data_IF_978263873863
#
_entry.id   IF_978263873863
#
_cell.length_a   1.000
_cell.length_b   1.000
_cell.length_c   1.000
_cell.angle_alpha   90.00
_cell.angle_beta   90.00
_cell.angle_gamma   90.00
#
_symmetry.space_group_name_H-M   'P 1'
#
loop_
_entity.id
_entity.type
_entity.pdbx_description
1 polymer ?
#
# COMPACT_ATOMS: atom_id res chain seq x y z
N UNK A 1 -70.46 -27.95 -24.84
CA UNK A 1 -69.33 -28.91 -25.00
C UNK A 1 -67.95 -28.95 -24.48
N UNK A 2 -67.31 -29.27 -23.57
CA UNK A 2 -66.49 -28.97 -23.05
C UNK A 2 -65.50 -29.85 -23.90
N UNK A 3 -64.42 -29.61 -23.94
CA UNK A 3 -63.29 -30.49 -25.04
C UNK A 3 -62.35 -30.79 -24.15
N UNK A 4 -62.20 -31.50 -23.87
CA UNK A 4 -60.95 -32.63 -23.11
C UNK A 4 -60.18 -32.90 -23.66
N UNK A 5 -58.78 -32.06 -23.17
CA UNK A 5 -57.68 -32.13 -23.89
C UNK A 5 -56.93 -33.24 -23.94
N UNK A 6 -56.50 -33.87 -24.73
CA UNK A 6 -56.27 -35.14 -25.01
C UNK A 6 -54.87 -35.66 -24.48
N UNK A 7 -54.87 -36.79 -24.01
CA UNK A 7 -53.93 -37.16 -23.37
C UNK A 7 -52.39 -36.78 -23.59
N UNK A 8 -51.87 -36.75 -25.02
CA UNK A 8 -50.92 -36.79 -26.15
C UNK A 8 -50.16 -35.31 -25.99
N UNK A 9 -51.24 -34.27 -25.75
CA UNK A 9 -50.93 -32.86 -25.65
C UNK A 9 -50.40 -33.10 -24.48
N UNK A 10 -50.52 -33.18 -23.43
CA UNK A 10 -50.32 -33.16 -22.23
C UNK A 10 -49.12 -33.58 -21.70
N UNK A 11 -48.21 -34.70 -22.80
CA UNK A 11 -47.23 -35.44 -22.37
C UNK A 11 -46.17 -34.64 -23.29
N UNK A 12 -46.79 -33.76 -24.21
CA UNK A 12 -45.82 -33.06 -25.34
C UNK A 12 -45.01 -31.68 -24.34
N UNK A 13 -46.51 -31.59 -23.97
CA UNK A 13 -46.36 -30.15 -22.72
C UNK A 13 -45.46 -30.53 -21.79
N UNK A 14 -45.65 -31.64 -21.23
CA UNK A 14 -44.55 -31.62 -20.43
C UNK A 14 -43.10 -31.77 -20.53
N UNK A 15 -42.68 -32.61 -21.63
CA UNK A 15 -41.35 -32.89 -22.41
C UNK A 15 -41.13 -31.49 -22.50
N UNK A 16 -41.75 -30.29 -23.32
CA UNK A 16 -41.36 -29.20 -23.74
C UNK A 16 -40.85 -27.93 -22.44
N UNK A 17 -41.97 -28.41 -21.16
CA UNK A 17 -41.48 -27.68 -20.24
C UNK A 17 -40.08 -28.32 -19.75
N UNK A 18 -39.84 -29.41 -19.49
CA UNK A 18 -38.65 -29.98 -18.84
C UNK A 18 -37.56 -29.84 -19.85
N UNK A 19 -37.72 -29.50 -21.00
CA UNK A 19 -36.70 -29.44 -22.13
C UNK A 19 -36.29 -27.75 -21.82
N UNK A 20 -37.19 -26.97 -21.81
CA UNK A 20 -36.85 -25.68 -21.38
C UNK A 20 -36.58 -25.26 -20.21
N UNK A 21 -36.96 -25.97 -18.85
CA UNK A 21 -36.21 -25.69 -17.76
C UNK A 21 -34.54 -26.77 -18.27
N UNK A 22 -34.66 -27.25 -18.46
CA UNK A 22 -32.80 -27.66 -19.01
C UNK A 22 -32.13 -26.92 -19.24
N UNK A 23 -32.84 -26.23 -20.41
CA UNK A 23 -32.28 -25.31 -21.68
C UNK A 23 -31.82 -24.09 -20.32
N UNK A 24 -33.04 -23.35 -19.58
CA UNK A 24 -32.60 -22.03 -18.53
C UNK A 24 -31.31 -22.43 -17.77
N UNK A 25 -31.87 -23.75 -17.25
CA UNK A 25 -30.70 -23.72 -15.94
C UNK A 25 -29.05 -24.03 -16.66
N UNK A 26 -28.91 -24.43 -17.96
CA UNK A 26 -27.54 -24.26 -18.57
C UNK A 26 -27.07 -22.67 -18.98
N UNK A 27 -28.24 -21.62 -19.29
CA UNK A 27 -27.96 -20.51 -19.35
C UNK A 27 -27.68 -19.76 -17.82
N UNK A 28 -28.27 -20.43 -16.80
CA UNK A 28 -28.05 -19.42 -15.57
C UNK A 28 -27.09 -19.87 -15.59
N UNK A 29 -26.30 -21.51 -15.63
CA UNK A 29 -25.03 -21.73 -15.36
C UNK A 29 -23.98 -21.22 -16.08
N UNK A 30 -24.12 -20.77 -17.32
CA UNK A 30 -23.38 -20.01 -18.17
C UNK A 30 -22.91 -18.54 -17.92
N UNK A 31 -24.40 -17.76 -17.41
CA UNK A 31 -23.86 -16.43 -17.11
C UNK A 31 -23.35 -16.66 -15.55
N UNK A 32 -23.68 -17.48 -14.71
CA UNK A 32 -22.68 -17.57 -13.11
C UNK A 32 -21.28 -17.81 -13.59
N UNK A 33 -21.04 -18.57 -14.48
CA UNK A 33 -19.55 -18.81 -15.05
C UNK A 33 -18.75 -17.40 -15.50
N UNK A 34 -19.95 -16.57 -15.94
CA UNK A 34 -19.38 -15.45 -16.57
C UNK A 34 -19.05 -14.61 -16.07
N UNK A 35 -20.08 -14.05 -14.89
CA UNK A 35 -20.22 -13.47 -13.50
C UNK A 35 -18.74 -13.73 -12.74
N UNK A 36 -18.73 -14.99 -12.38
CA UNK A 36 -17.38 -15.57 -11.89
C UNK A 36 -16.11 -15.04 -12.51
N UNK A 37 -16.08 -15.11 -13.96
CA UNK A 37 -14.86 -15.00 -13.99
C UNK A 37 -14.56 -13.66 -14.29
N UNK A 38 -15.48 -12.42 -14.98
CA UNK A 38 -15.26 -11.12 -14.37
C UNK A 38 -15.09 -10.55 -13.35
N UNK A 39 -16.10 -10.91 -12.08
CA UNK A 39 -15.42 -10.74 -10.64
C UNK A 39 -13.73 -11.17 -10.48
N UNK A 40 -13.18 -12.22 -11.10
CA UNK A 40 -11.89 -12.37 -10.85
C UNK A 40 -11.24 -11.63 -11.60
N UNK A 41 -11.56 -11.36 -12.23
CA UNK A 41 -10.42 -10.09 -13.80
C UNK A 41 -10.51 -8.53 -12.75
N UNK A 42 -11.78 -8.35 -12.14
CA UNK A 42 -11.74 -7.51 -11.32
C UNK A 42 -10.73 -7.10 -10.32
N UNK A 43 -10.95 -8.46 -9.69
CA UNK A 43 -10.10 -8.47 -8.45
C UNK A 43 -8.43 -8.99 -8.71
N UNK A 44 -7.80 -9.49 -9.78
CA UNK A 44 -7.15 -8.95 -10.14
C UNK A 44 -6.29 -7.40 -10.92
N UNK A 45 -7.28 -6.89 -11.03
CA UNK A 45 -6.88 -5.44 -11.45
C UNK A 45 -6.95 -4.53 -10.61
N UNK A 46 -7.81 -4.73 -9.35
CA UNK A 46 -7.93 -4.20 -8.05
C UNK A 46 -6.56 -4.39 -7.05
N UNK A 47 -5.65 -5.74 -7.15
CA UNK A 47 -5.12 -6.57 -6.40
C UNK A 47 -3.58 -5.77 -6.83
N UNK A 48 -3.54 -5.74 -8.27
CA UNK A 48 -2.35 -5.13 -9.27
C UNK A 48 -2.69 -3.83 -8.72
N UNK A 49 -3.32 -2.79 -8.67
CA UNK A 49 -3.54 -1.42 -8.28
C UNK A 49 -2.63 -1.25 -6.75
N UNK A 50 -3.55 -2.37 -6.34
CA UNK A 50 -3.06 -1.90 -4.92
C UNK A 50 -1.60 -2.16 -4.49
N UNK A 51 -0.83 -3.46 -5.46
CA UNK A 51 0.43 -3.20 -5.30
C UNK A 51 1.44 -2.35 -5.92
N UNK A 52 1.35 -1.83 -6.89
CA UNK A 52 1.18 -0.95 -7.60
C UNK A 52 1.39 0.62 -6.32
N UNK A 53 0.49 0.53 -5.80
CA UNK A 53 -0.10 1.80 -5.10
C UNK A 53 1.12 1.47 -3.57
N UNK A 54 0.90 0.69 -2.96
CA UNK A 54 1.74 -0.08 -1.79
C UNK A 54 3.79 0.42 -1.93
N UNK A 55 4.25 0.45 -3.26
CA UNK A 55 5.36 0.13 -3.62
C UNK A 55 6.11 -1.08 -3.06
N UNK A 56 5.22 -2.26 -2.49
CA UNK A 56 5.34 -3.82 -2.45
C UNK A 56 6.16 -4.25 -4.16
N UNK A 57 5.35 -4.14 -5.45
CA UNK A 57 5.38 -4.32 -6.65
C UNK A 57 7.66 -4.21 -6.86
N UNK A 58 7.46 -2.72 -6.46
CA UNK A 58 8.94 -1.86 -6.70
C UNK A 58 10.06 -2.73 -5.83
N UNK A 59 9.65 -2.91 -4.14
CA UNK A 59 10.30 -3.65 -3.85
C UNK A 59 10.58 -4.86 -3.79
N UNK A 60 10.03 -5.46 -4.24
CA UNK A 60 10.34 -7.12 -4.97
C UNK A 60 11.64 -6.94 -5.99
N UNK A 61 10.61 -5.86 -6.91
CA UNK A 61 11.78 -5.49 -7.59
C UNK A 61 13.22 -5.41 -7.30
N UNK A 62 13.40 -4.69 -6.70
CA UNK A 62 14.71 -3.73 -5.75
C UNK A 62 15.16 -5.13 -5.03
N UNK A 63 14.44 -6.27 -4.76
CA UNK A 63 14.84 -6.82 -3.87
C UNK A 63 15.74 -8.21 -4.96
N UNK A 64 14.97 -8.25 -5.94
CA UNK A 64 15.74 -9.24 -7.45
C UNK A 64 16.92 -8.52 -7.63
N UNK A 65 16.87 -7.34 -7.89
CA UNK A 65 17.81 -6.31 -8.50
C UNK A 65 19.16 -6.79 -7.99
N UNK A 66 19.44 -6.60 -6.48
CA UNK A 66 20.13 -6.54 -5.62
C UNK A 66 20.46 -7.96 -5.53
N UNK A 67 19.58 -9.44 -5.79
CA UNK A 67 19.87 -10.80 -5.53
C UNK A 67 20.94 -11.23 -7.26
N UNK A 68 20.66 -10.52 -7.98
CA UNK A 68 21.30 -9.92 -9.63
C UNK A 68 22.43 -9.67 -9.62
N UNK A 69 22.62 -8.69 -8.58
CA UNK A 69 23.99 -7.83 -8.36
C UNK A 69 24.74 -8.51 -7.63
N UNK A 70 24.67 -8.71 -6.57
CA UNK A 70 25.23 -8.91 -5.46
C UNK A 70 25.54 -10.87 -4.88
N UNK A 71 24.82 -11.21 -5.91
CA UNK A 71 24.45 -12.69 -5.56
C UNK A 71 23.48 -13.20 -4.53
N UNK A 72 23.28 -14.79 -4.27
CA UNK A 72 22.84 -15.22 -3.37
C UNK A 72 23.12 -14.58 -2.15
N UNK A 73 22.82 -14.04 -1.12
CA UNK A 73 23.34 -13.99 0.25
C UNK A 73 23.62 -15.55 1.05
N UNK A 74 24.24 -15.31 1.30
CA UNK A 74 25.35 -16.33 2.26
C UNK A 74 24.64 -17.07 3.75
N UNK A 75 23.41 -15.78 4.14
CA UNK A 75 23.22 -16.21 5.63
C UNK A 75 21.50 -16.58 5.30
N UNK A 76 20.40 -16.18 5.82
CA UNK A 76 19.32 -16.80 5.76
C UNK A 76 18.71 -15.64 5.01
N UNK A 77 18.09 -16.31 3.66
CA UNK A 77 17.57 -15.28 2.95
C UNK A 77 15.70 -15.04 3.35
N UNK A 78 15.64 -15.20 4.23
CA UNK A 78 14.32 -14.44 4.78
C UNK A 78 14.73 -13.19 5.39
N UNK A 79 15.94 -13.14 6.30
CA UNK A 79 16.32 -12.24 6.77
C UNK A 79 17.06 -11.34 5.93
N UNK A 80 17.72 -11.23 4.96
CA UNK A 80 18.26 -10.70 3.69
C UNK A 80 17.30 -9.92 2.90
N UNK A 81 16.13 -10.59 2.74
CA UNK A 81 15.07 -10.14 1.88
C UNK A 81 14.33 -9.09 2.63
N UNK A 82 14.14 -9.44 4.48
CA UNK A 82 13.50 -8.59 4.90
C UNK A 82 13.75 -7.23 4.94
N UNK A 83 15.30 -7.10 5.21
CA UNK A 83 15.97 -6.27 5.64
C UNK A 83 16.47 -5.45 4.03
N UNK A 84 16.20 -5.63 3.11
CA UNK A 84 16.80 -5.15 1.55
C UNK A 84 15.04 -4.55 1.44
N UNK A 85 14.16 -5.37 1.84
CA UNK A 85 12.18 -4.61 1.76
C UNK A 85 12.51 -3.26 2.67
N UNK A 86 12.91 -3.50 4.18
CA UNK A 86 12.56 -2.50 4.65
C UNK A 86 13.42 -1.42 4.56
N UNK A 87 14.92 -1.76 3.89
CA UNK A 87 15.49 -0.62 3.12
C UNK A 87 14.87 0.48 2.41
N UNK A 88 14.60 -0.57 1.12
CA UNK A 88 13.54 0.32 0.30
C UNK A 88 12.71 0.90 0.34
N UNK A 89 11.76 0.12 2.00
CA UNK A 89 10.64 1.27 1.96
C UNK A 89 10.96 2.38 2.95
N UNK A 90 12.03 2.41 3.64
CA UNK A 90 12.78 4.08 3.96
C UNK A 90 13.07 4.43 2.70
N UNK A 91 13.80 4.34 1.87
CA UNK A 91 13.98 5.19 0.48
C UNK A 91 12.99 5.66 -0.22
N UNK A 92 11.50 5.00 -0.54
CA UNK A 92 10.25 5.16 -0.42
C UNK A 92 9.44 6.29 -0.35
N UNK A 93 9.78 6.37 1.46
CA UNK A 93 9.11 6.99 1.92
C UNK A 93 9.41 8.56 2.02
N UNK A 94 11.04 8.45 2.30
CA UNK A 94 11.63 10.03 1.67
C UNK A 94 11.45 10.65 0.08
N UNK A 95 11.37 9.49 -1.04
CA UNK A 95 10.90 10.20 -2.51
C UNK A 95 9.66 10.26 -2.49
N UNK A 96 9.02 9.87 -1.50
CA UNK A 96 7.21 10.39 -1.87
C UNK A 96 7.47 11.51 -1.17
N UNK A 97 7.67 11.81 0.09
CA UNK A 97 7.75 12.86 0.67
C UNK A 97 8.71 14.48 0.12
N UNK A 98 9.33 13.98 -0.49
CA UNK A 98 10.01 14.70 -1.58
C UNK A 98 9.38 15.45 -2.93
N UNK A 99 8.53 14.02 -3.77
CA UNK A 99 7.63 14.28 -4.53
C UNK A 99 6.70 15.27 -3.89
N UNK A 100 6.29 15.08 -3.21
CA UNK A 100 5.12 16.21 -2.50
C UNK A 100 4.95 17.41 -2.30
N UNK A 101 6.47 17.33 -1.79
CA UNK A 101 7.26 18.80 -1.50
C UNK A 101 7.37 19.59 -2.72
N UNK A 102 7.93 18.87 -3.43
CA UNK A 102 8.39 19.79 -4.75
C UNK A 102 6.52 20.01 -5.45
N UNK A 103 6.05 19.60 -5.51
CA UNK A 103 4.67 19.25 -6.10
C UNK A 103 4.16 20.81 -5.36
N UNK A 104 3.93 21.34 -4.06
CA UNK A 104 3.66 22.22 -3.15
C UNK A 104 4.43 23.20 -3.40
N UNK A 105 5.78 23.03 -3.41
CA UNK A 105 6.61 24.25 -3.88
C UNK A 105 6.13 24.71 -5.50
N UNK A 106 6.21 24.16 -6.28
CA UNK A 106 5.14 24.18 -7.78
C UNK A 106 4.25 25.15 -7.51
N UNK A 107 2.85 24.53 -6.69
CA UNK A 107 1.87 25.32 -6.61
C UNK A 107 1.75 27.03 -6.43
N UNK A 108 3.20 27.32 -5.00
CA UNK A 108 3.10 28.11 -4.58
C UNK A 108 4.00 29.28 -5.25
N UNK A 109 5.09 28.53 -6.06
CA UNK A 109 5.63 29.41 -7.47
C UNK A 109 5.00 30.08 -8.46
N UNK A 110 3.75 28.87 -8.72
CA UNK A 110 2.85 29.37 -10.11
C UNK A 110 1.90 30.10 -9.69
N UNK A 111 1.79 30.66 -8.04
CA UNK A 111 0.46 31.07 -7.58
C UNK A 111 0.74 32.90 -6.46
N UNK A 112 2.13 32.94 -7.08
CA UNK A 112 3.25 34.15 -6.47
C UNK A 112 3.08 35.26 -7.48
N UNK A 113 2.00 36.02 -7.53
CA UNK A 113 1.77 36.85 -8.38
C UNK A 113 3.41 37.91 -8.43
N UNK A 114 3.81 38.34 -9.96
CA UNK A 114 5.31 38.72 -9.68
C UNK A 114 5.88 39.94 -9.06
N UNK A 115 4.59 40.69 -8.71
CA UNK A 115 4.41 41.86 -7.49
C UNK A 115 5.38 41.72 -5.92
N UNK A 116 4.75 40.65 -5.74
CA UNK A 116 4.76 40.22 -4.43
C UNK A 116 6.00 39.83 -3.84
N UNK A 117 6.76 39.21 -5.20
CA UNK A 117 8.13 38.27 -5.08
C UNK A 117 9.05 39.46 -5.11
N UNK A 118 9.08 40.49 -5.53
CA UNK A 118 9.55 42.29 -6.01
C UNK A 118 9.66 42.69 -4.60
N UNK A 119 8.63 42.66 -3.41
CA UNK A 119 8.77 43.14 -2.00
C UNK A 119 9.60 42.70 -1.18
N UNK A 120 9.55 41.19 -1.30
CA UNK A 120 10.07 40.14 -0.16
C UNK A 120 11.96 40.57 -0.54
N UNK A 121 11.94 40.71 -1.79
CA UNK A 121 13.94 40.44 -2.38
C UNK A 121 13.93 41.60 -2.09
N UNK A 122 13.41 42.96 -1.86
CA UNK A 122 14.01 44.40 -1.52
C UNK A 122 13.78 44.82 -0.43
N UNK A 123 13.53 44.12 1.14
CA UNK A 123 14.00 44.47 2.37
C UNK A 123 15.10 44.13 2.83
N UNK A 124 15.76 43.06 2.28
CA UNK A 124 17.21 42.77 3.02
C UNK A 124 18.31 43.86 2.70
N UNK A 125 18.54 44.54 2.43
CA UNK A 125 19.55 45.61 1.79
C UNK A 125 19.84 46.89 2.95
N UNK A 126 19.04 47.04 3.62
CA UNK A 126 18.96 48.49 4.65
C UNK A 126 19.49 48.48 5.91
N UNK A 127 20.39 47.41 6.58
CA UNK A 127 20.65 48.13 7.94
C UNK A 127 21.83 47.77 8.09
N UNK A 128 22.92 48.78 7.92
CA UNK A 128 23.70 49.60 8.47
C UNK A 128 25.06 48.47 8.92
N UNK A 129 26.31 48.59 8.28
CA UNK A 129 27.42 49.06 8.71
C UNK A 129 27.81 49.10 9.88
N UNK A 130 29.02 48.92 10.64
CA UNK A 130 29.89 49.72 11.21
C UNK A 130 30.92 48.99 12.19
N UNK A 131 32.20 49.13 12.22
CA UNK A 131 33.01 48.60 13.39
C UNK A 131 33.66 47.28 12.93
N UNK A 132 34.60 46.54 13.08
CA UNK A 132 36.48 46.96 12.93
C UNK A 132 36.81 47.32 14.52
N UNK A 133 37.59 46.80 15.41
CA UNK A 133 38.68 46.26 14.82
C UNK A 133 39.46 45.34 16.15
N UNK A 134 40.43 44.76 16.02
CA UNK A 134 41.40 44.23 16.95
C UNK A 134 41.01 42.88 17.40
N UNK A 135 42.00 41.64 16.74
CA UNK A 135 43.19 40.98 17.16
C UNK A 135 43.33 40.05 18.60
N UNK A 136 43.20 39.12 18.53
CA UNK A 136 43.81 38.32 19.97
C UNK A 136 43.47 37.23 20.27
N UNK A 137 44.40 36.24 20.41
CA UNK A 137 44.80 35.10 21.35
C UNK A 137 43.47 33.74 21.47
N UNK A 138 44.09 32.76 21.03
CA UNK A 138 43.41 31.64 22.14
C UNK A 138 44.50 31.28 23.00
N UNK A 139 44.25 30.39 24.10
CA UNK A 139 43.59 28.92 23.66
C UNK A 139 43.03 28.52 25.74
N UNK A 140 42.02 27.81 25.44
CA UNK A 140 41.63 26.40 26.44
C UNK A 140 40.56 26.30 27.23
N UNK A 141 40.34 25.34 27.14
CA UNK A 141 39.72 24.51 28.51
C UNK A 141 37.97 24.54 29.26
N UNK A 142 37.62 23.98 28.77
CA UNK A 142 37.01 22.69 29.98
C UNK A 142 35.63 22.01 30.27
N UNK A 143 36.25 20.59 29.86
CA UNK A 143 34.65 19.70 30.17
C UNK A 143 33.69 20.37 31.34
N UNK A 144 32.51 20.05 31.18
CA UNK A 144 31.41 19.24 32.09
C UNK A 144 30.53 18.75 31.50
N UNK A 145 30.08 17.47 32.15
CA UNK A 145 28.55 16.18 32.07
C UNK A 145 27.93 17.75 32.42
N UNK A 146 26.49 16.83 31.72
CA UNK A 146 24.93 16.34 32.52
C UNK A 146 23.74 15.73 32.05
N UNK A 147 23.77 14.88 31.23
CA UNK A 147 22.70 14.00 32.36
C UNK A 147 21.31 14.54 32.39
N UNK A 148 20.47 13.93 32.01
CA UNK A 148 18.88 13.53 32.36
C UNK A 148 18.40 13.23 30.98
N UNK A 149 17.69 11.74 30.72
CA UNK A 149 16.67 11.12 31.49
C UNK A 149 15.49 11.59 31.88
N UNK A 150 13.90 11.12 30.77
CA UNK A 150 12.97 10.56 30.42
C UNK A 150 12.78 10.24 29.27
N UNK A 151 11.41 9.00 29.14
CA UNK A 151 10.76 8.57 29.82
C UNK A 151 10.33 7.69 28.75
N UNK A 152 10.12 6.30 29.61
CA UNK A 152 9.22 5.50 28.36
C UNK A 152 7.94 5.75 29.15
N UNK A 153 6.72 5.76 28.32
CA UNK A 153 5.62 5.09 28.83
C UNK A 153 4.63 4.55 28.01
N UNK A 154 4.51 3.23 28.55
CA UNK A 154 3.80 2.65 28.42
C UNK A 154 2.45 2.05 28.61
N UNK A 155 1.28 2.10 27.81
CA UNK A 155 0.23 1.67 27.77
C UNK A 155 -0.31 0.38 27.13
N UNK A 156 -0.73 -0.28 26.90
CA UNK A 156 -0.91 -1.12 28.49
C UNK A 156 -2.59 -1.13 28.39
N UNK A 157 -2.97 -1.17 27.49
CA UNK A 157 -4.77 -1.93 27.58
C UNK A 157 -5.05 -3.58 26.65
N UNK A 158 -4.61 -4.11 27.66
CA UNK A 158 -5.42 -5.80 27.74
C UNK A 158 -6.75 -5.46 27.32
N UNK A 159 -7.89 -6.42 26.50
CA UNK A 159 -8.28 -7.25 27.30
C UNK A 159 -8.91 -8.49 25.83
N UNK A 160 -8.98 -9.49 26.13
CA UNK A 160 -9.60 -11.14 25.81
C UNK A 160 -10.25 -11.39 24.38
N UNK A 161 -10.13 -12.60 23.78
CA UNK A 161 -10.25 -13.54 24.01
C UNK A 161 -11.00 -14.22 23.26
N UNK A 162 -11.42 -15.21 22.32
CA UNK A 162 -12.18 -15.70 22.20
C UNK A 162 -11.35 -16.90 20.99
N UNK A 163 -11.22 -17.81 21.33
CA UNK A 163 -10.93 -19.57 21.34
C UNK A 163 -11.73 -20.03 19.52
N UNK A 164 -11.25 -20.66 18.66
CA UNK A 164 -11.23 -21.86 18.82
C UNK A 164 -10.46 -22.46 17.39
N UNK A 165 -9.14 -23.00 18.57
CA UNK A 165 -8.55 -23.97 17.30
C UNK A 165 -9.05 -25.38 17.57
N UNK A 166 -9.61 -26.33 16.84
CA UNK A 166 -9.54 -27.43 16.75
C UNK A 166 -8.42 -28.33 15.99
N UNK A 167 -7.51 -28.51 16.69
CA UNK A 167 -6.20 -29.13 16.09
C UNK A 167 -6.75 -30.48 15.79
N UNK A 168 -6.56 -31.40 14.82
CA UNK A 168 -6.31 -33.57 14.57
C UNK A 168 -5.99 -34.05 16.00
N UNK A 169 -6.64 -34.50 15.96
CA UNK A 169 -5.87 -36.20 15.46
C UNK A 169 -6.35 -37.46 15.96
N UNK A 170 -6.20 -38.98 15.33
CA UNK A 170 -6.12 -39.86 15.99
C UNK A 170 -7.37 -41.31 15.83
N UNK A 171 -6.74 -42.30 15.01
CA UNK A 171 -6.71 -43.72 14.71
C UNK A 171 -7.35 -44.47 16.03
N UNK A 172 -7.52 -45.69 15.54
CA UNK A 172 -7.88 -47.27 16.48
C UNK A 172 -9.15 -46.76 16.13
N UNK A 173 -10.34 -48.13 15.75
CA UNK A 173 -10.17 -49.61 15.75
C UNK A 173 -10.70 -49.93 14.44
#
# INVERSE_FOLDING_TARGET
MSFAPNSDQKSREKQEKFLKAQLEKERELRLKEEIERTEKERNKKKGLKILKNSGILDAYEYLLESLCKYGLPTGDLYEFSALTVLKYEKKFKVMKRKELQNRLKQREDEQEDPDIKAIKAGKRDKSRKKSQDSDDDSPKRSKKSKKSKKKNDSDDEKEQDDRKSTKSKKKKK
#
